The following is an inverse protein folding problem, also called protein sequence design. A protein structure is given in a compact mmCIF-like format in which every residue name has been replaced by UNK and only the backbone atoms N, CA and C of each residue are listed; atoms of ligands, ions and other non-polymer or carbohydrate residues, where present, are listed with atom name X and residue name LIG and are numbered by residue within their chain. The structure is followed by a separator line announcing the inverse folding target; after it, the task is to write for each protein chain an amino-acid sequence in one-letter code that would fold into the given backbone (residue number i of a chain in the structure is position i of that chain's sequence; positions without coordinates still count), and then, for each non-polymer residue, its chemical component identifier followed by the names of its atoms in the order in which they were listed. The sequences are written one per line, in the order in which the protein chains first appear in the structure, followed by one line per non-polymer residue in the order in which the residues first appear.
data_IF_947724182589
#
_entry.id   IF_947724182589
#
_cell.length_a   1.000
_cell.length_b   1.000
_cell.length_c   1.000
_cell.angle_alpha   90.00
_cell.angle_beta   90.00
_cell.angle_gamma   90.00
#
_symmetry.space_group_name_H-M   'P 1'
#
loop_
_entity.id
_entity.type
_entity.pdbx_description
1 polymer ?
#
# COMPACT_ATOMS: atom_id res chain seq x y z
N UNK A 1 -49.45 29.29 9.62
CA UNK A 1 -48.95 28.18 7.95
C UNK A 1 -47.62 28.58 7.35
N UNK A 2 -46.87 27.60 7.59
CA UNK A 2 -45.98 27.34 7.06
C UNK A 2 -44.45 26.19 7.55
N UNK A 3 -45.46 24.78 8.19
CA UNK A 3 -44.77 23.84 8.83
C UNK A 3 -45.06 22.81 8.00
N UNK A 4 -46.13 22.82 7.07
CA UNK A 4 -46.34 21.66 6.15
C UNK A 4 -45.34 21.78 4.55
N UNK A 5 -44.73 22.90 4.25
CA UNK A 5 -44.04 22.62 3.17
C UNK A 5 -42.42 22.52 3.51
N UNK A 6 -42.00 22.65 4.21
CA UNK A 6 -40.73 22.38 4.84
C UNK A 6 -40.51 20.91 4.91
N UNK A 7 -41.67 20.28 5.19
CA UNK A 7 -41.36 19.10 5.68
C UNK A 7 -41.29 17.88 4.38
N UNK A 8 -41.84 18.38 2.93
CA UNK A 8 -41.87 18.34 2.06
C UNK A 8 -41.17 17.90 1.03
N UNK A 9 -40.17 19.71 1.34
CA UNK A 9 -39.06 19.92 0.10
C UNK A 9 -37.97 19.08 0.98
N UNK A 10 -37.77 18.73 2.31
CA UNK A 10 -37.16 18.05 2.90
C UNK A 10 -37.56 16.20 2.85
N UNK A 11 -38.04 15.66 2.90
CA UNK A 11 -38.37 14.44 2.67
C UNK A 11 -37.74 14.23 1.28
N UNK A 12 -38.39 15.16 -0.17
CA UNK A 12 -37.64 15.01 -1.48
C UNK A 12 -36.46 15.26 -1.69
N UNK A 13 -35.62 16.11 -0.70
CA UNK A 13 -34.31 16.11 -0.97
C UNK A 13 -33.51 15.24 -0.43
N UNK A 14 -34.02 14.48 0.92
CA UNK A 14 -33.41 12.88 1.05
C UNK A 14 -33.55 12.14 0.81
N UNK A 15 -34.57 11.55 -0.16
CA UNK A 15 -34.55 10.82 -0.83
C UNK A 15 -34.32 10.63 -2.37
N UNK A 16 -34.11 11.72 -2.71
CA UNK A 16 -33.01 11.69 -4.29
C UNK A 16 -31.48 12.08 -3.86
N UNK A 17 -31.07 12.05 -2.67
CA UNK A 17 -29.80 12.02 -2.19
C UNK A 17 -29.49 10.70 -1.90
N UNK A 18 -30.29 9.71 -1.07
CA UNK A 18 -29.90 8.49 -0.50
C UNK A 18 -30.13 7.68 -1.86
N UNK A 19 -31.32 7.47 -2.87
CA UNK A 19 -31.48 6.58 -4.05
C UNK A 19 -30.13 7.24 -5.36
N UNK A 20 -29.69 7.92 -5.24
CA UNK A 20 -28.84 8.14 -5.84
C UNK A 20 -27.64 7.87 -5.78
N UNK A 21 -26.76 7.74 -4.47
CA UNK A 21 -25.98 7.25 -3.80
C UNK A 21 -25.62 5.49 -3.36
N UNK A 22 -26.86 5.46 -3.25
CA UNK A 22 -26.81 3.76 -2.57
C UNK A 22 -26.92 2.92 -3.90
N UNK A 23 -26.64 3.11 -4.98
CA UNK A 23 -26.16 2.13 -6.10
C UNK A 23 -25.13 2.46 -6.14
N UNK A 24 -24.49 3.50 -5.95
CA UNK A 24 -22.79 3.57 -6.72
C UNK A 24 -21.80 2.85 -5.34
N UNK A 25 -22.69 2.11 -4.49
CA UNK A 25 -21.74 1.46 -3.20
C UNK A 25 -22.03 -0.04 -4.12
N UNK A 26 -23.44 -0.25 -4.17
CA UNK A 26 -23.56 -1.76 -4.26
C UNK A 26 -22.74 -1.90 -6.09
N UNK A 27 -22.26 -0.96 -6.59
CA UNK A 27 -21.93 -1.28 -7.47
C UNK A 27 -20.26 -0.79 -7.25
N UNK A 28 -19.21 -1.45 -7.59
CA UNK A 28 -17.64 -1.78 -7.10
C UNK A 28 -17.51 -0.30 -7.91
N UNK A 29 -16.82 0.82 -7.84
CA UNK A 29 -16.51 2.06 -8.60
C UNK A 29 -16.28 1.58 -9.58
N UNK A 30 -16.60 2.10 -10.69
CA UNK A 30 -16.18 1.54 -12.14
C UNK A 30 -14.95 2.69 -12.00
N UNK A 31 -13.02 2.10 -12.40
CA UNK A 31 -12.37 2.73 -12.43
C UNK A 31 -12.61 4.19 -13.19
N UNK A 32 -12.34 5.30 -12.58
CA UNK A 32 -12.70 6.31 -13.08
C UNK A 32 -11.76 6.66 -14.44
N UNK A 33 -12.56 7.01 -15.37
CA UNK A 33 -11.94 6.56 -16.94
C UNK A 33 -11.56 8.13 -16.84
N UNK A 34 -10.16 8.44 -17.42
CA UNK A 34 -9.42 9.66 -17.40
C UNK A 34 -8.70 9.89 -18.97
N UNK A 35 -8.05 11.11 -19.21
CA UNK A 35 -7.28 10.91 -20.43
C UNK A 35 -5.44 11.43 -19.83
N UNK A 36 -5.10 10.13 -20.00
CA UNK A 36 -3.51 10.70 -19.70
C UNK A 36 -2.51 10.70 -20.68
N UNK A 37 -1.44 11.72 -20.43
CA UNK A 37 -0.51 12.43 -21.69
C UNK A 37 0.34 11.26 -21.78
N UNK A 38 0.30 10.41 -23.23
CA UNK A 38 1.82 9.36 -23.43
C UNK A 38 2.61 9.97 -23.86
N UNK A 39 4.46 9.52 -23.71
CA UNK A 39 4.95 9.78 -24.42
C UNK A 39 5.72 9.09 -25.36
N UNK A 40 5.22 9.29 -26.40
CA UNK A 40 5.63 7.99 -27.68
C UNK A 40 7.14 8.22 -27.82
N UNK A 41 7.94 8.70 -27.19
CA UNK A 41 9.61 8.50 -27.26
C UNK A 41 10.12 7.34 -25.88
N UNK A 42 9.78 7.44 -24.75
CA UNK A 42 9.96 7.36 -23.68
C UNK A 42 8.99 5.97 -23.20
N UNK A 43 7.97 6.01 -23.87
CA UNK A 43 7.02 4.88 -23.62
C UNK A 43 6.28 4.92 -22.00
N UNK A 44 6.21 6.30 -20.97
CA UNK A 44 5.90 6.60 -20.17
C UNK A 44 4.58 7.51 -20.28
N UNK A 45 3.15 7.36 -19.36
CA UNK A 45 2.18 8.16 -18.98
C UNK A 45 2.39 8.40 -18.09
N UNK A 46 1.80 10.18 -18.30
CA UNK A 46 1.77 10.96 -17.36
C UNK A 46 -0.03 11.24 -17.18
N UNK A 47 -0.47 11.44 -15.52
CA UNK A 47 -1.87 11.96 -15.41
C UNK A 47 -2.01 13.55 -16.01
N UNK A 48 -0.86 14.23 -16.01
CA UNK A 48 -0.55 15.77 -16.12
C UNK A 48 0.32 16.46 -16.46
N UNK A 49 0.48 17.36 -17.23
CA UNK A 49 1.24 17.81 -18.04
C UNK A 49 2.63 19.18 -17.04
N UNK A 50 1.90 19.79 -16.16
CA UNK A 50 2.31 21.05 -15.46
C UNK A 50 3.97 20.41 -14.78
N UNK A 51 4.38 19.56 -14.55
CA UNK A 51 5.63 19.02 -14.24
C UNK A 51 6.77 18.36 -15.44
N UNK A 52 6.15 18.54 -16.44
CA UNK A 52 6.91 18.15 -17.58
C UNK A 52 7.94 19.36 -18.54
N UNK A 53 8.85 18.87 -18.83
CA UNK A 53 9.32 19.68 -19.56
C UNK A 53 9.02 20.34 -21.27
N UNK A 54 8.95 21.63 -21.34
CA UNK A 54 8.21 21.86 -22.72
C UNK A 54 8.06 21.25 -24.09
N UNK A 55 9.71 20.65 -24.11
CA UNK A 55 10.22 19.54 -24.86
C UNK A 55 9.27 18.31 -24.87
N UNK A 56 8.98 17.46 -23.67
CA UNK A 56 8.21 16.56 -23.44
C UNK A 56 6.44 16.66 -23.84
N UNK A 57 6.25 18.04 -23.44
CA UNK A 57 4.74 18.51 -23.27
C UNK A 57 4.22 18.62 -25.14
N UNK A 58 5.44 18.68 -25.49
CA UNK A 58 5.21 19.12 -27.67
C UNK A 58 5.03 17.68 -27.80
N UNK A 59 5.29 16.72 -27.53
CA UNK A 59 5.36 15.48 -28.34
C UNK A 59 4.33 14.63 -27.74
N UNK A 60 3.43 14.74 -26.21
CA UNK A 60 2.33 13.85 -25.66
C UNK A 60 0.89 13.76 -26.95
N UNK A 61 0.94 12.76 -26.54
CA UNK A 61 -0.58 12.03 -26.98
C UNK A 61 -1.61 11.55 -26.07
N UNK A 62 -2.83 11.94 -26.31
CA UNK A 62 -3.62 11.45 -25.11
C UNK A 62 -3.94 10.16 -25.62
N UNK A 63 -4.00 9.25 -24.67
CA UNK A 63 -4.53 8.01 -24.30
C UNK A 63 -5.74 7.87 -23.22
N UNK A 64 -6.65 6.72 -23.15
CA UNK A 64 -6.94 6.49 -21.99
C UNK A 64 -6.80 5.47 -20.55
N UNK A 65 -7.18 6.26 -20.04
CA UNK A 65 -6.54 5.65 -18.67
C UNK A 65 -7.76 4.88 -17.49
N UNK A 66 -7.69 4.31 -16.76
CA UNK A 66 -8.13 4.06 -15.40
C UNK A 66 -7.28 4.51 -14.26
N UNK A 67 -8.05 5.45 -13.28
CA UNK A 67 -7.40 5.51 -12.01
C UNK A 67 -7.31 4.53 -11.09
N UNK A 68 -6.58 4.46 -10.17
CA UNK A 68 -6.60 3.30 -8.88
C UNK A 68 -7.31 4.04 -8.23
N UNK A 69 -7.90 3.07 -7.03
CA UNK A 69 -8.53 2.96 -6.09
C UNK A 69 -8.32 4.26 -4.91
N UNK A 70 -6.92 3.55 -5.15
CA UNK A 70 -6.14 4.78 -4.10
C UNK A 70 -5.96 6.17 -4.40
N UNK A 71 -6.13 6.35 -5.83
CA UNK A 71 -5.91 7.60 -6.00
C UNK A 71 -4.43 7.99 -6.62
N UNK A 72 -3.76 6.98 -6.43
CA UNK A 72 -1.89 7.19 -6.37
C UNK A 72 -1.11 6.43 -7.61
N UNK A 73 -2.44 6.28 -8.24
CA UNK A 73 -1.94 5.36 -10.16
C UNK A 73 -2.75 5.32 -10.80
N UNK A 74 -2.36 4.84 -12.10
CA UNK A 74 -3.12 5.02 -13.32
C UNK A 74 -2.98 3.64 -13.94
N UNK A 75 -4.01 3.34 -15.04
CA UNK A 75 -3.76 2.11 -15.56
C UNK A 75 -3.98 2.77 -17.54
N UNK A 76 -2.99 2.20 -18.09
CA UNK A 76 -3.20 2.27 -19.64
C UNK A 76 -3.42 0.76 -20.09
N UNK A 77 -4.54 0.08 -20.86
CA UNK A 77 -4.12 -0.61 -21.45
C UNK A 77 -3.09 -0.29 -23.34
N UNK A 78 -2.50 -1.51 -23.21
CA UNK A 78 -1.58 -1.02 -24.24
C UNK A 78 -0.94 -2.67 -24.64
N UNK A 79 -1.66 -2.55 -25.85
CA UNK A 79 -1.43 -4.31 -26.74
C UNK A 79 -1.86 -5.51 -25.52
N UNK A 80 -3.28 -5.33 -25.13
CA UNK A 80 -4.21 -6.11 -24.17
C UNK A 80 -2.96 -6.20 -23.21
N UNK A 81 -2.33 -6.13 -22.77
CA UNK A 81 -1.59 -5.60 -21.27
C UNK A 81 -1.80 -4.73 -20.70
N UNK A 82 -1.89 -4.59 -19.37
CA UNK A 82 -2.14 -3.61 -18.50
C UNK A 82 -1.08 -3.50 -17.64
N UNK A 83 -0.99 -2.15 -17.84
CA UNK A 83 0.42 -1.27 -17.14
C UNK A 83 -0.24 -0.71 -16.27
N UNK A 84 0.18 -1.06 -15.24
CA UNK A 84 0.60 0.50 -14.28
C UNK A 84 1.79 1.54 -14.38
N UNK A 85 0.78 2.96 -14.17
CA UNK A 85 1.89 4.63 -13.47
C UNK A 85 1.76 4.51 -12.27
N UNK A 86 2.61 4.44 -11.79
CA UNK A 86 2.25 5.31 -9.97
C UNK A 86 3.40 6.70 -10.02
N UNK A 87 3.25 7.42 -9.67
CA UNK A 87 3.93 9.08 -9.58
C UNK A 87 3.20 9.81 -10.38
N UNK A 88 3.30 11.28 -10.26
CA UNK A 88 2.78 11.72 -11.18
C UNK A 88 1.36 11.95 -11.12
N UNK A 89 0.32 12.04 -9.97
CA UNK A 89 -0.83 11.69 -9.98
C UNK A 89 -2.25 13.00 -9.55
N UNK A 90 -3.18 13.74 -9.88
CA UNK A 90 -3.84 14.14 -9.31
C UNK A 90 -4.95 13.44 -8.29
N UNK A 91 -4.98 14.43 -7.35
CA UNK A 91 -4.98 15.51 -7.55
C UNK A 91 -3.63 16.03 -6.95
N UNK A 92 -2.44 16.96 -7.06
CA UNK A 92 -1.61 17.59 -6.31
C UNK A 92 -2.01 17.81 -4.76
N UNK A 93 -1.21 17.87 -3.58
CA UNK A 93 -1.36 18.58 -2.57
C UNK A 93 -0.37 18.62 -2.33
N UNK A 94 -0.37 19.92 -1.14
CA UNK A 94 0.63 20.44 -0.85
C UNK A 94 0.63 20.02 0.70
N UNK A 95 0.15 18.26 0.62
CA UNK A 95 0.29 17.39 2.15
C UNK A 95 1.32 16.73 2.04
N UNK A 96 2.20 16.25 3.17
CA UNK A 96 2.79 14.88 2.97
C UNK A 96 1.91 14.07 3.39
N UNK A 97 1.65 12.85 2.13
CA UNK A 97 0.72 11.64 3.01
C UNK A 97 1.72 10.60 4.20
N UNK A 98 1.00 11.16 5.05
CA UNK A 98 1.96 10.71 6.46
C UNK A 98 2.28 9.06 6.34
N UNK A 99 1.30 8.71 5.89
CA UNK A 99 1.85 6.91 5.16
C UNK A 99 3.22 6.92 4.47
N UNK A 100 3.56 7.44 3.46
CA UNK A 100 4.26 7.49 2.94
C UNK A 100 6.11 8.61 3.02
N UNK A 101 5.53 9.65 3.89
CA UNK A 101 6.55 10.72 4.13
C UNK A 101 6.92 11.31 2.91
N UNK A 102 6.18 11.10 1.55
CA UNK A 102 6.23 11.70 0.17
C UNK A 102 5.18 12.54 0.07
N UNK A 103 5.16 13.88 -1.10
CA UNK A 103 4.41 15.06 -1.38
C UNK A 103 3.45 14.07 -2.55
N UNK A 104 2.05 14.36 -1.79
CA UNK A 104 0.61 13.37 -2.71
C UNK A 104 1.12 13.98 -4.23
N UNK A 105 0.97 12.76 -5.03
CA UNK A 105 0.90 12.58 -6.19
C UNK A 105 2.33 12.43 -6.76
N UNK A 106 3.40 12.73 -6.49
CA UNK A 106 4.48 12.53 -6.27
C UNK A 106 5.45 11.39 -5.92
N UNK A 107 6.23 10.55 -6.60
CA UNK A 107 7.09 9.49 -6.18
C UNK A 107 8.86 9.84 -6.60
N UNK A 108 9.27 10.01 -5.35
CA UNK A 108 10.58 10.37 -5.09
C UNK A 108 11.17 9.73 -6.10
N UNK A 109 12.77 9.81 -6.18
CA UNK A 109 13.74 8.97 -6.91
C UNK A 109 14.04 7.61 -6.33
N UNK A 110 14.53 7.48 -5.46
CA UNK A 110 14.65 7.08 -4.24
C UNK A 110 13.87 6.14 -4.35
N UNK A 111 12.63 6.40 -3.89
CA UNK A 111 11.51 5.35 -3.72
C UNK A 111 11.34 4.87 -5.02
N UNK A 112 11.27 5.38 -6.08
CA UNK A 112 10.91 4.52 -7.21
C UNK A 112 11.75 3.81 -7.86
N UNK A 113 13.12 4.10 -7.59
CA UNK A 113 14.19 2.99 -7.88
C UNK A 113 14.19 1.67 -7.49
N UNK A 114 13.99 1.96 -5.66
CA UNK A 114 14.21 0.97 -5.13
C UNK A 114 12.85 -0.23 -5.27
N UNK A 115 11.75 0.49 -5.33
CA UNK A 115 10.43 -0.40 -5.87
C UNK A 115 10.96 -0.95 -6.95
N UNK A 116 11.35 -0.29 -7.95
CA UNK A 116 11.77 -1.01 -9.27
C UNK A 116 13.02 -2.14 -9.15
N UNK A 117 13.76 -1.56 -8.08
CA UNK A 117 14.72 -2.76 -8.34
C UNK A 117 14.49 -3.85 -7.39
N UNK A 118 13.52 -3.84 -6.57
CA UNK A 118 12.94 -5.29 -5.66
C UNK A 118 12.13 -6.00 -6.55
N UNK A 119 11.17 -5.28 -6.82
CA UNK A 119 10.29 -5.81 -7.91
C UNK A 119 11.31 -6.89 -9.24
N UNK A 120 12.39 -6.19 -9.85
CA UNK A 120 13.07 -6.96 -11.18
C UNK A 120 13.84 -7.91 -10.39
N UNK A 121 14.63 -7.73 -9.07
CA UNK A 121 15.34 -8.88 -8.42
C UNK A 121 14.68 -9.81 -8.43
N UNK A 122 13.73 -9.77 -7.34
CA UNK A 122 12.28 -11.07 -7.44
C UNK A 122 12.13 -11.77 -8.91
N UNK A 123 11.81 -10.47 -9.83
CA UNK A 123 11.45 -11.52 -11.20
C UNK A 123 12.05 -12.59 -11.60
N UNK A 124 13.44 -11.76 -11.76
CA UNK A 124 14.59 -12.68 -12.15
C UNK A 124 14.71 -13.92 -11.58
N UNK A 125 13.90 -14.01 -10.62
CA UNK A 125 14.50 -15.44 -9.52
C UNK A 125 13.24 -16.38 -9.72
N UNK A 126 12.10 -15.86 -10.37
CA UNK A 126 10.75 -16.63 -10.68
C UNK A 126 9.47 -16.63 -9.91
N UNK A 127 9.69 -16.14 -8.95
CA UNK A 127 8.79 -15.90 -7.93
C UNK A 127 7.44 -15.02 -8.08
N UNK A 128 8.04 -13.93 -8.79
CA UNK A 128 6.67 -13.03 -8.95
C UNK A 128 7.23 -12.42 -10.49
N UNK A 129 5.72 -11.86 -11.07
CA UNK A 129 5.92 -11.87 -12.77
C UNK A 129 5.72 -10.38 -12.59
N UNK A 130 5.27 -9.32 -11.56
CA UNK A 130 5.74 -8.10 -11.85
C UNK A 130 7.24 -8.01 -12.21
N UNK A 131 7.38 -7.09 -13.16
CA UNK A 131 8.46 -6.05 -13.42
C UNK A 131 8.50 -4.27 -13.72
N UNK A 132 9.07 -3.59 -13.23
CA UNK A 132 8.95 -2.33 -12.73
C UNK A 132 10.22 -1.75 -13.53
N UNK A 133 9.91 -0.14 -13.81
CA UNK A 133 10.71 0.45 -14.30
C UNK A 133 10.30 2.26 -13.98
N UNK A 134 11.31 2.34 -13.17
CA UNK A 134 11.45 4.20 -12.60
C UNK A 134 12.33 5.00 -13.65
N UNK A 135 11.24 6.35 -14.34
CA UNK A 135 11.58 6.90 -15.27
C UNK A 135 11.63 8.22 -14.19
N UNK A 136 12.40 8.82 -13.91
CA UNK A 136 12.94 10.08 -13.37
C UNK A 136 12.45 11.21 -14.79
N UNK A 137 11.34 12.75 -14.06
CA UNK A 137 10.92 13.41 -14.73
C UNK A 137 11.67 14.75 -14.62
N UNK A 138 11.91 15.42 -13.70
CA UNK A 138 12.51 16.22 -13.17
C UNK A 138 12.92 16.54 -11.41
N UNK A 139 13.13 17.56 -11.21
CA UNK A 139 13.45 18.23 -10.15
C UNK A 139 12.29 19.00 -9.49
N UNK A 140 12.14 19.31 -8.29
CA UNK A 140 11.74 20.08 -8.36
C UNK A 140 12.28 20.86 -6.42
N UNK A 141 11.75 21.67 -5.90
CA UNK A 141 11.99 22.63 -4.89
C UNK A 141 11.16 22.09 -3.77
N UNK A 142 11.37 21.52 -2.63
CA UNK A 142 10.48 20.80 -1.59
C UNK A 142 10.82 22.13 -0.64
N UNK A 143 9.99 22.50 0.04
CA UNK A 143 10.02 23.44 1.26
C UNK A 143 8.93 23.17 2.50
N UNK A 144 9.58 22.78 3.30
CA UNK A 144 8.96 22.28 4.56
C UNK A 144 8.67 23.66 5.50
N UNK A 145 7.14 24.08 5.74
CA UNK A 145 6.97 24.89 7.33
C UNK A 145 5.50 23.99 8.19
N UNK A 146 6.71 23.26 8.59
CA UNK A 146 5.67 22.71 9.68
C UNK A 146 4.96 21.19 9.02
N UNK A 147 3.70 20.99 8.82
CA UNK A 147 3.04 19.89 8.03
C UNK A 147 2.78 20.03 6.41
N UNK A 148 2.93 21.62 6.17
CA UNK A 148 2.75 21.48 4.86
C UNK A 148 4.07 22.10 4.13
N UNK A 149 4.26 21.42 3.13
CA UNK A 149 5.36 21.08 1.77
C UNK A 149 4.65 21.96 0.54
N UNK A 150 5.63 22.72 -0.24
CA UNK A 150 5.22 23.10 -1.02
C UNK A 150 6.01 22.80 -1.79
N UNK A 151 6.22 22.00 -3.49
CA UNK A 151 6.59 21.47 -4.72
C UNK A 151 6.48 22.67 -5.24
N UNK A 152 7.50 23.09 -6.20
CA UNK A 152 7.88 23.85 -7.29
C UNK A 152 8.47 23.13 -8.01
N UNK A 153 8.24 22.88 -9.42
CA UNK A 153 8.84 22.20 -10.54
C UNK A 153 9.85 22.95 -10.41
N UNK A 154 11.17 22.89 -10.94
CA UNK A 154 11.89 23.20 -11.42
C UNK A 154 12.43 23.85 -13.03
N UNK A 155 12.19 25.05 -13.64
CA UNK A 155 12.24 25.27 -14.74
C UNK A 155 13.75 25.42 -15.08
N UNK A 156 13.85 24.85 -16.53
CA UNK A 156 15.29 25.32 -17.03
C UNK A 156 16.02 26.25 -17.03
N UNK A 157 15.29 27.30 -16.64
CA UNK A 157 16.08 28.38 -16.81
C UNK A 157 16.59 28.73 -15.19
N UNK A 158 15.71 27.90 -14.34
CA UNK A 158 16.39 28.12 -12.21
C UNK A 158 17.21 27.51 -12.33
N UNK A 159 17.74 26.13 -12.91
CA UNK A 159 18.54 24.73 -13.05
C UNK A 159 19.89 25.23 -13.33
N UNK A 160 19.94 26.59 -14.41
CA UNK A 160 21.74 27.21 -14.41
C UNK A 160 21.71 28.32 -13.90
N UNK A 161 20.81 29.12 -13.25
CA UNK A 161 21.17 29.91 -11.92
C UNK A 161 21.45 29.41 -10.82
N UNK A 162 20.97 28.42 -10.20
CA UNK A 162 21.06 27.28 -9.05
C UNK A 162 22.44 26.99 -8.93
N UNK A 163 23.24 26.30 -10.30
CA UNK A 163 24.31 25.81 -10.25
C UNK A 163 25.33 26.86 -10.09
N UNK A 164 25.28 27.57 -10.02
CA UNK A 164 26.30 29.02 -9.82
C UNK A 164 25.52 29.67 -8.76
N UNK A 165 26.61 28.98 -7.17
CA UNK A 165 26.92 29.49 -5.85
C UNK A 165 26.26 28.45 -5.31
N UNK A 166 25.62 27.18 -5.70
CA UNK A 166 25.48 25.82 -4.79
C UNK A 166 24.62 26.14 -3.99
N UNK A 167 23.87 26.84 -3.10
CA UNK A 167 23.04 27.01 -2.24
C UNK A 167 21.39 27.45 -2.53
N UNK A 168 20.95 26.78 -2.33
CA UNK A 168 19.18 27.55 -2.01
C UNK A 168 18.91 27.54 -1.29
N UNK A 169 18.33 28.92 -0.77
CA UNK A 169 17.73 29.43 0.18
C UNK A 169 16.57 28.85 0.88
N UNK A 170 15.43 28.39 0.03
CA UNK A 170 14.09 27.85 -0.42
C UNK A 170 13.47 26.85 -0.21
N UNK A 171 14.55 25.88 0.11
CA UNK A 171 14.21 24.27 -0.17
C UNK A 171 15.17 23.44 0.24
N UNK A 172 14.86 22.11 0.10
CA UNK A 172 15.47 20.84 -0.39
C UNK A 172 15.35 20.74 -1.74
N UNK A 173 16.57 20.22 -2.76
CA UNK A 173 16.23 19.89 -4.34
C UNK A 173 16.05 18.67 -4.21
N UNK A 174 14.80 18.30 -4.80
CA UNK A 174 14.19 16.52 -4.82
C UNK A 174 13.91 16.34 -6.20
N UNK A 175 14.27 15.09 -6.82
CA UNK A 175 14.11 14.59 -7.96
C UNK A 175 12.91 13.53 -8.00
N UNK A 176 12.24 13.70 -9.14
CA UNK A 176 10.64 12.85 -8.79
C UNK A 176 10.43 12.00 -10.29
N UNK A 177 9.55 11.15 -10.36
CA UNK A 177 9.50 10.89 -11.57
C UNK A 177 8.20 10.23 -11.30
N UNK A 178 8.06 8.51 -12.59
CA UNK A 178 7.14 7.90 -12.56
C UNK A 178 7.31 6.71 -12.29
N UNK A 179 7.21 5.53 -11.80
CA UNK A 179 7.12 4.43 -11.94
C UNK A 179 6.15 3.42 -12.77
N UNK A 180 6.51 2.73 -13.94
CA UNK A 180 5.66 1.76 -14.60
C UNK A 180 5.77 0.30 -14.21
N UNK A 181 4.74 -0.21 -13.96
CA UNK A 181 4.77 -1.61 -13.42
C UNK A 181 3.88 -2.67 -14.70
N UNK A 182 4.48 -3.64 -14.88
CA UNK A 182 3.62 -4.32 -15.55
C UNK A 182 4.19 -5.79 -15.61
N UNK A 183 3.41 -7.17 -15.67
CA UNK A 183 3.46 -8.50 -15.74
C UNK A 183 2.37 -9.51 -16.16
N UNK A 184 3.08 -10.27 -16.77
CA UNK A 184 2.11 -11.54 -17.34
C UNK A 184 0.69 -11.75 -16.73
N UNK A 185 0.49 -11.91 -15.58
CA UNK A 185 -0.43 -12.60 -14.89
C UNK A 185 -0.58 -11.14 -13.87
N UNK A 186 -0.27 -10.00 -14.02
CA UNK A 186 -0.25 -8.48 -13.26
C UNK A 186 -1.63 -8.06 -13.05
N UNK A 187 -2.77 -7.85 -12.50
CA UNK A 187 -4.23 -7.03 -12.15
C UNK A 187 -4.14 -6.14 -11.19
N UNK A 188 -3.19 -4.50 -11.75
CA UNK A 188 -3.23 -3.63 -11.16
C UNK A 188 -3.88 -3.26 -10.49
N UNK A 189 -5.36 -3.19 -10.65
CA UNK A 189 -6.65 -2.71 -10.04
C UNK A 189 -7.40 -3.78 -9.21
N UNK A 190 -7.36 -5.01 -9.01
CA UNK A 190 -8.14 -6.14 -8.66
C UNK A 190 -7.11 -6.19 -7.19
N UNK A 191 -6.85 -5.43 -6.15
CA UNK A 191 -6.47 -5.75 -5.12
C UNK A 191 -6.86 -7.22 -4.64
N UNK A 192 -6.37 -7.62 -3.71
CA UNK A 192 -6.87 -9.08 -2.45
C UNK A 192 -7.83 -8.42 -1.74
N UNK A 193 -7.77 -6.95 -1.23
CA UNK A 193 -8.80 -6.22 -0.49
C UNK A 193 -9.82 -5.88 -1.10
N UNK A 194 -10.78 -6.50 -2.44
CA UNK A 194 -11.73 -6.25 -3.23
C UNK A 194 -12.31 -7.20 -3.39
N UNK A 195 -13.04 -7.91 -2.16
CA UNK A 195 -13.49 -9.10 -1.67
C UNK A 195 -14.87 -9.45 -2.82
N UNK A 196 -15.16 -8.66 -3.48
CA UNK A 196 -16.70 -8.90 -4.46
C UNK A 196 -16.00 -9.11 -5.53
N UNK A 197 -15.11 -8.06 -6.08
CA UNK A 197 -14.20 -8.37 -7.29
C UNK A 197 -13.32 -9.49 -7.59
N UNK A 198 -12.76 -10.03 -6.50
CA UNK A 198 -11.60 -11.19 -6.63
C UNK A 198 -12.94 -12.34 -6.99
N UNK A 199 -13.86 -12.26 -5.83
CA UNK A 199 -14.87 -13.61 -6.34
C UNK A 199 -15.58 -13.56 -7.89
N UNK A 200 -15.58 -12.25 -8.13
CA UNK A 200 -16.64 -12.22 -9.43
C UNK A 200 -15.65 -13.00 -10.77
N UNK A 201 -13.51 -11.99 -10.06
CA UNK A 201 -12.67 -12.08 -10.74
C UNK A 201 -12.30 -13.92 -11.08
N UNK A 202 -12.75 -14.48 -10.02
CA UNK A 202 -12.45 -16.05 -9.85
C UNK A 202 -13.54 -16.73 -10.68
N UNK A 203 -14.88 -16.12 -11.04
CA UNK A 203 -15.75 -16.71 -11.62
C UNK A 203 -15.58 -16.57 -13.01
N UNK A 204 -15.35 -15.44 -13.38
CA UNK A 204 -14.81 -15.08 -14.77
C UNK A 204 -13.44 -16.07 -15.28
N UNK A 205 -12.36 -16.49 -14.73
CA UNK A 205 -11.42 -17.47 -14.78
C UNK A 205 -11.78 -18.93 -14.83
N UNK A 206 -13.23 -19.05 -14.41
CA UNK A 206 -13.55 -20.66 -13.94
C UNK A 206 -13.24 -20.95 -13.11
N UNK A 207 -12.55 -19.94 -11.71
CA UNK A 207 -12.43 -20.99 -10.94
C UNK A 207 -13.17 -20.65 -9.67
N UNK A 208 -13.05 -21.76 -8.09
CA UNK A 208 -13.78 -21.31 -7.35
C UNK A 208 -12.91 -19.87 -6.73
N UNK A 209 -13.47 -19.12 -5.80
CA UNK A 209 -13.19 -17.87 -4.91
C UNK A 209 -12.17 -18.92 -4.36
N UNK A 210 -12.19 -19.71 -3.86
CA UNK A 210 -11.48 -20.18 -2.74
C UNK A 210 -10.22 -21.28 -2.80
N UNK A 211 -10.39 -21.35 -4.56
CA UNK A 211 -9.02 -21.67 -4.80
C UNK A 211 -8.17 -21.02 -5.39
N UNK A 212 -8.72 -19.43 -5.99
CA UNK A 212 -7.85 -18.21 -6.32
C UNK A 212 -7.21 -17.63 -5.15
N UNK A 213 -7.84 -17.23 -4.36
CA UNK A 213 -7.76 -17.09 -2.72
C UNK A 213 -5.90 -18.13 -2.09
N UNK A 214 -6.09 -19.39 -2.31
CA UNK A 214 -5.14 -19.96 -2.09
C UNK A 214 -3.66 -20.04 -2.55
N UNK A 215 -4.39 -19.90 -4.30
CA UNK A 215 -2.94 -19.67 -5.32
C UNK A 215 -2.91 -18.14 -4.81
N UNK A 216 -3.34 -17.29 -4.71
CA UNK A 216 -2.75 -15.76 -4.31
C UNK A 216 -1.94 -16.25 -3.24
N UNK A 217 -2.39 -16.69 -2.23
CA UNK A 217 -1.69 -16.66 -1.33
C UNK A 217 -0.36 -17.29 -1.04
N UNK A 218 -0.57 -18.78 -1.89
CA UNK A 218 0.55 -19.43 -1.98
C UNK A 218 1.56 -18.81 -2.87
N UNK A 219 1.53 -17.79 -3.97
CA UNK A 219 2.55 -17.61 -4.86
C UNK A 219 3.05 -16.08 -3.91
N UNK A 220 2.04 -15.54 -2.80
CA UNK A 220 2.56 -14.39 -1.96
C UNK A 220 3.66 -14.91 -0.96
N UNK A 221 3.45 -16.19 -0.51
CA UNK A 221 4.38 -16.80 0.00
C UNK A 221 5.87 -17.25 -0.48
N UNK A 222 5.71 -17.75 -1.77
CA UNK A 222 6.86 -18.05 -2.86
C UNK A 222 7.59 -15.73 -2.94
N UNK A 223 6.79 -15.04 -3.13
CA UNK A 223 7.67 -13.73 -3.52
C UNK A 223 8.08 -13.24 -2.01
N UNK A 224 7.48 -13.10 -0.56
CA UNK A 224 8.18 -12.68 0.56
C UNK A 224 9.37 -14.16 0.41
N UNK A 225 9.31 -15.41 0.17
CA UNK A 225 10.32 -16.20 0.68
C UNK A 225 11.51 -15.85 -0.19
N UNK A 226 11.63 -15.81 -1.45
CA UNK A 226 12.68 -15.30 -2.32
C UNK A 226 13.13 -14.12 -1.87
N UNK A 227 12.13 -12.81 -1.58
CA UNK A 227 12.43 -11.35 -1.44
C UNK A 227 13.77 -11.53 0.26
N UNK A 228 12.77 -12.47 0.95
CA UNK A 228 14.19 -12.87 2.16
C UNK A 228 15.06 -13.52 2.36
N UNK A 229 15.40 -14.20 0.93
CA UNK A 229 17.05 -14.88 0.38
C UNK A 229 17.40 -13.80 -0.04
N UNK A 230 17.02 -12.87 -0.79
CA UNK A 230 17.69 -11.93 -1.69
C UNK A 230 18.15 -10.90 -0.56
N UNK A 231 17.27 -10.76 0.88
CA UNK A 231 17.90 -10.10 1.55
C UNK A 231 16.90 -8.72 1.22
N UNK A 232 15.65 -8.71 0.82
CA UNK A 232 15.01 -7.40 0.60
C UNK A 232 13.47 -7.94 1.69
N UNK A 233 13.06 -6.88 2.36
CA UNK A 233 12.13 -6.97 3.20
C UNK A 233 11.02 -5.63 3.00
N UNK A 234 9.73 -6.02 2.67
CA UNK A 234 8.61 -5.21 2.43
C UNK A 234 8.30 -4.19 3.10
N UNK A 235 8.41 -4.69 4.94
CA UNK A 235 7.80 -3.55 5.65
C UNK A 235 7.11 -2.59 6.02
N UNK A 236 5.42 -3.14 4.72
CA UNK A 236 4.29 -2.92 4.44
C UNK A 236 3.33 -3.69 4.13
N UNK A 237 3.42 -4.85 4.31
CA UNK A 237 2.84 -6.21 3.55
C UNK A 237 1.59 -5.85 4.14
N UNK A 238 0.41 -5.59 3.46
CA UNK A 238 -0.89 -5.39 3.81
C UNK A 238 -1.46 -5.95 2.45
N UNK A 239 -2.55 -6.07 2.25
CA UNK A 239 -3.51 -6.91 1.29
C UNK A 239 -3.88 -5.92 0.26
N UNK A 240 -3.94 -4.44 0.58
CA UNK A 240 -3.96 -3.35 -0.79
C UNK A 240 -3.09 -3.76 -1.35
N UNK A 241 -1.53 -3.93 -1.26
CA UNK A 241 -0.48 -3.97 -1.64
C UNK A 241 0.15 -5.43 -2.21
N UNK A 242 -1.26 -6.19 -2.35
CA UNK A 242 -1.40 -7.52 -2.88
C UNK A 242 -2.58 -7.78 -4.18
N UNK A 243 -1.88 -7.94 -5.45
CA UNK A 243 -3.20 -8.31 -6.30
C UNK A 243 -3.92 -9.46 -6.61
N UNK A 244 -4.69 -9.71 -7.02
CA UNK A 244 -5.92 -10.58 -6.66
C UNK A 244 -5.24 -12.48 -7.14
N UNK A 245 -4.05 -11.96 -8.05
CA UNK A 245 -3.15 -13.06 -8.33
C UNK A 245 -2.14 -13.58 -7.26
N UNK A 246 -1.71 -12.79 -6.34
CA UNK A 246 -0.79 -12.83 -5.19
C UNK A 246 0.11 -11.76 -5.67
N UNK A 247 0.89 -11.29 -6.11
CA UNK A 247 1.70 -10.06 -6.88
C UNK A 247 1.40 -9.35 -5.48
N UNK A 248 2.83 -9.07 -4.74
CA UNK A 248 3.66 -8.28 -4.10
C UNK A 248 3.69 -6.83 -4.92
N UNK A 249 3.73 -5.60 -4.30
CA UNK A 249 3.84 -4.27 -4.78
C UNK A 249 3.85 -3.69 -3.71
N UNK A 250 4.80 -2.48 -4.24
CA UNK A 250 4.91 -1.18 -3.31
C UNK A 250 5.83 -1.20 -2.50
N UNK A 251 7.19 -2.04 -2.93
CA UNK A 251 8.52 -1.93 -1.99
C UNK A 251 8.98 -0.75 -1.93
N UNK A 252 8.43 0.18 -1.89
CA UNK A 252 9.14 1.96 -2.19
C UNK A 252 9.95 2.23 -0.30
N UNK A 253 9.22 1.46 0.52
CA UNK A 253 10.39 1.69 1.89
C UNK A 253 10.98 0.21 2.12
N UNK A 254 11.17 -0.53 0.98
CA UNK A 254 11.98 -2.15 1.34
C UNK A 254 13.12 -1.76 1.61
N UNK A 255 13.54 -2.77 2.55
CA UNK A 255 14.94 -2.38 3.44
C UNK A 255 15.57 -3.69 2.89
N UNK A 256 17.13 -3.40 2.57
CA UNK A 256 18.08 -4.34 2.20
C UNK A 256 19.23 -4.92 3.47
N UNK A 257 19.67 -5.99 3.02
CA UNK A 257 20.20 -6.61 4.17
C UNK A 257 21.10 -5.70 4.79
N UNK A 258 22.30 -5.23 4.01
CA UNK A 258 23.12 -4.75 4.06
C UNK A 258 22.64 -3.28 4.30
N UNK A 259 21.71 -2.59 4.40
CA UNK A 259 21.32 -1.12 5.09
C UNK A 259 20.88 -1.13 6.54
N UNK A 260 20.84 -2.73 6.73
CA UNK A 260 20.97 -2.86 8.20
C UNK A 260 21.95 -2.00 9.23
N UNK A 261 22.90 -1.99 9.22
CA UNK A 261 23.41 -2.26 10.44
C UNK A 261 23.82 -0.10 10.22
N UNK A 262 23.91 0.14 8.89
CA UNK A 262 23.62 1.94 8.74
C UNK A 262 22.83 2.43 9.18
N UNK A 263 21.19 1.72 9.32
CA UNK A 263 20.32 2.26 10.03
C UNK A 263 20.22 2.08 11.69
N UNK A 264 21.08 1.24 12.14
CA UNK A 264 21.29 0.44 13.41
C UNK A 264 22.21 1.67 14.00
N UNK A 265 23.25 2.22 13.22
CA UNK A 265 23.81 3.00 13.94
C UNK A 265 23.38 4.52 13.69
N UNK A 266 22.57 4.47 13.47
CA UNK A 266 21.69 6.24 12.46
C UNK A 266 20.69 6.65 14.45
N UNK A 267 20.57 5.14 14.63
CA UNK A 267 19.26 5.19 15.72
C UNK A 267 19.62 4.95 17.17
N UNK A 268 21.10 4.92 17.50
CA UNK A 268 22.01 4.53 18.55
C UNK A 268 21.72 5.57 20.28
N UNK A 269 20.51 6.34 20.07
CA UNK A 269 20.49 6.76 21.29
C UNK A 269 19.15 6.77 22.06
N UNK A 270 18.03 5.90 21.31
CA UNK A 270 16.91 6.35 22.15
C UNK A 270 15.82 5.85 22.06
N UNK A 271 15.59 4.56 21.49
CA UNK A 271 14.55 3.65 20.76
C UNK A 271 14.56 1.99 21.20
N UNK A 272 13.59 1.43 22.10
CA UNK A 272 13.56 0.35 22.68
C UNK A 272 13.52 -0.67 21.84
N UNK A 273 13.29 -0.52 20.19
CA UNK A 273 12.82 -0.83 19.41
C UNK A 273 14.13 -1.45 18.23
N UNK A 274 15.37 -0.92 18.79
CA UNK A 274 16.36 -1.43 18.31
C UNK A 274 16.74 -3.05 18.35
N UNK A 275 16.24 -3.54 19.33
CA UNK A 275 16.39 -4.73 19.39
C UNK A 275 15.89 -5.72 18.50
N UNK A 276 14.72 -5.20 18.34
CA UNK A 276 13.76 -6.11 17.05
C UNK A 276 14.18 -5.68 15.51
N UNK A 277 14.97 -4.65 15.70
CA UNK A 277 15.62 -4.56 13.94
C UNK A 277 16.88 -5.31 13.49
N UNK A 278 16.58 -6.47 13.04
CA UNK A 278 17.25 -7.33 12.78
C UNK A 278 16.90 -8.09 11.63
N UNK A 279 17.38 -8.37 10.47
CA UNK A 279 16.94 -9.42 9.26
C UNK A 279 15.75 -9.81 9.71
N UNK A 280 16.15 -11.30 11.25
CA UNK A 280 14.99 -11.64 11.69
C UNK A 280 13.76 -10.97 12.01
N UNK A 281 13.35 -9.71 12.66
CA UNK A 281 12.51 -9.09 12.99
C UNK A 281 12.07 -8.25 11.78
N UNK A 282 12.67 -7.98 10.76
CA UNK A 282 12.19 -7.28 9.30
C UNK A 282 11.30 -8.66 8.77
N UNK A 283 11.67 -9.59 9.04
CA UNK A 283 10.91 -11.15 8.15
C UNK A 283 9.85 -11.32 8.84
N UNK A 284 9.90 -11.20 10.16
CA UNK A 284 8.69 -11.28 10.95
C UNK A 284 7.59 -10.53 10.43
N UNK A 285 8.25 -9.14 10.80
CA UNK A 285 6.69 -7.94 10.65
C UNK A 285 6.51 -8.33 8.87
N UNK A 286 6.90 -8.82 7.62
CA UNK A 286 6.35 -8.85 6.69
C UNK A 286 5.02 -9.79 7.04
N UNK A 287 5.13 -10.64 7.51
CA UNK A 287 4.12 -11.35 8.13
C UNK A 287 2.92 -11.34 8.84
N UNK A 288 3.62 -10.52 10.41
CA UNK A 288 2.92 -10.52 11.30
C UNK A 288 1.63 -8.74 10.86
N UNK A 289 2.34 -8.00 10.03
CA UNK A 289 1.34 -7.04 9.67
C UNK A 289 0.23 -7.39 8.37
N UNK A 290 1.11 -8.64 7.87
CA UNK A 290 -0.03 -9.19 6.64
C UNK A 290 -1.31 -9.92 7.36
N UNK A 291 -0.90 -10.60 8.50
CA UNK A 291 -1.96 -11.77 9.03
C UNK A 291 -2.75 -10.83 10.03
N UNK A 292 -2.14 -10.09 11.01
CA UNK A 292 -2.19 -9.47 12.80
C UNK A 292 -2.18 -7.87 12.05
N UNK A 293 -1.88 -7.23 11.43
CA UNK A 293 -2.09 -5.46 11.61
C UNK A 293 -0.99 -5.32 12.32
N UNK A 294 -1.46 -3.58 12.13
CA UNK A 294 -0.67 -3.30 13.16
C UNK A 294 -0.81 -3.02 14.66
N UNK A 295 0.13 -3.72 15.46
CA UNK A 295 -0.58 -4.09 16.85
C UNK A 295 -0.42 -3.13 17.85
N UNK A 296 0.54 -1.99 17.28
CA UNK A 296 0.59 -0.55 18.06
C UNK A 296 -0.17 0.04 18.26
N UNK A 297 -0.66 0.02 16.59
CA UNK A 297 -1.99 1.15 16.65
C UNK A 297 -3.26 0.65 17.11
N UNK A 298 -3.25 -1.07 17.49
CA UNK A 298 -4.23 -1.19 17.98
C UNK A 298 -4.45 -1.32 19.68
N UNK A 299 -2.94 -1.55 19.76
CA UNK A 299 -2.93 -1.04 21.40
C UNK A 299 -3.05 0.38 21.73
N UNK A 300 -2.74 0.92 21.07
CA UNK A 300 -2.90 3.07 21.07
C UNK A 300 -4.30 3.37 21.15
N UNK A 301 -5.21 2.59 19.98
CA UNK A 301 -6.82 2.66 20.20
C UNK A 301 -7.47 2.16 21.55
N UNK A 302 -6.59 0.95 21.99
CA UNK A 302 -7.72 0.36 23.54
C UNK A 302 -7.23 1.39 24.20
N UNK A 303 -6.17 1.88 23.99
CA UNK A 303 -5.60 2.93 25.39
C UNK A 303 -6.62 4.42 25.43
N UNK A 304 -6.31 5.05 24.42
CA UNK A 304 -7.18 5.77 24.42
C UNK A 304 -8.68 5.93 24.32
N UNK A 305 -8.98 5.53 23.19
CA UNK A 305 -10.84 4.82 23.79
C UNK A 305 -11.41 4.43 24.80
N UNK A 306 -10.11 3.78 25.46
CA UNK A 306 -10.87 2.94 27.31
C UNK A 306 -11.46 1.77 26.60
N UNK A 307 -11.31 1.22 25.63
CA UNK A 307 -11.89 0.17 24.92
C UNK A 307 -11.08 -1.00 25.06
N UNK A 308 -11.94 -2.02 25.96
CA UNK A 308 -11.65 -3.58 25.47
C UNK A 308 -11.45 -4.11 24.05
N UNK A 309 -10.14 -5.24 23.46
CA UNK A 309 -10.19 -5.49 22.50
C UNK A 309 -11.52 -5.49 22.05
N UNK A 310 -12.43 -6.51 22.36
CA UNK A 310 -14.19 -6.68 21.70
C UNK A 310 -14.77 -5.76 21.60
N UNK A 311 -14.86 -4.46 22.29
CA UNK A 311 -15.26 -3.14 22.14
C UNK A 311 -14.77 -2.58 20.76
N UNK A 312 -13.06 -2.79 20.99
CA UNK A 312 -12.63 -1.86 19.64
C UNK A 312 -12.87 -2.68 18.34
N UNK A 313 -12.87 -3.74 18.30
CA UNK A 313 -13.46 -4.75 16.97
C UNK A 313 -14.71 -4.26 16.48
N UNK A 314 -15.95 -4.34 17.72
CA UNK A 314 -17.37 -3.84 17.56
C UNK A 314 -17.38 -2.76 16.23
N UNK A 315 -16.28 -1.51 16.84
CA UNK A 315 -16.80 -0.46 16.46
C UNK A 315 -15.79 -0.14 15.30
N UNK A 316 -15.04 -0.86 14.98
CA UNK A 316 -14.17 -1.05 13.83
C UNK A 316 -15.34 -1.76 12.82
N UNK A 317 -15.93 -2.80 13.20
CA UNK A 317 -17.44 -3.60 12.01
C UNK A 317 -18.10 -2.67 11.94
N UNK A 318 -18.65 -1.83 12.91
CA UNK A 318 -19.85 -1.18 12.85
C UNK A 318 -19.31 0.08 11.74
N UNK A 319 -18.41 0.77 12.11
CA UNK A 319 -17.67 1.80 11.11
C UNK A 319 -17.49 0.77 9.79
N UNK A 320 -16.91 -0.24 9.79
CA UNK A 320 -16.69 -0.71 8.23
C UNK A 320 -18.33 -0.71 7.66
N UNK A 321 -19.00 -1.72 8.12
CA UNK A 321 -20.38 -1.91 7.79
C UNK A 321 -21.39 -0.31 7.42
N UNK A 322 -20.84 1.06 8.01
CA UNK A 322 -21.33 1.87 8.06
C UNK A 322 -20.97 3.18 7.17
N UNK A 323 -19.96 2.82 6.97
CA UNK A 323 -18.66 3.86 6.07
C UNK A 323 -19.10 4.76 5.08
N UNK A 324 -20.42 4.69 4.28
CA UNK A 324 -21.35 5.17 3.79
C UNK A 324 -21.59 6.80 4.24
N UNK A 325 -21.87 6.36 5.72
CA UNK A 325 -22.21 7.43 7.29
C UNK A 325 -21.47 8.01 7.20
N UNK A 326 -20.13 8.19 7.42
CA UNK A 326 -18.99 8.68 7.67
C UNK A 326 -18.51 9.86 6.67
N UNK A 327 -17.76 11.48 6.72
CA UNK A 327 -17.44 12.27 5.82
C UNK A 327 -16.45 11.65 5.82
N UNK A 328 -15.68 10.28 5.71
CA UNK A 328 -14.42 9.99 5.99
C UNK A 328 -12.85 9.59 5.33
N UNK A 329 -12.29 10.45 5.53
CA UNK A 329 -10.69 9.94 5.01
C UNK A 329 -10.31 9.98 6.19
N UNK A 330 -10.47 10.51 7.70
CA UNK A 330 -9.81 9.52 8.95
C UNK A 330 -10.05 7.93 9.38
N UNK A 331 -10.99 7.84 8.75
CA UNK A 331 -11.62 6.41 9.64
C UNK A 331 -10.78 5.16 8.49
N UNK A 332 -10.69 5.92 6.94
CA UNK A 332 -10.19 4.90 6.26
C UNK A 332 -8.65 4.74 6.61
N UNK A 333 -8.18 5.71 6.75
CA UNK A 333 -6.66 5.95 6.97
C UNK A 333 -6.37 5.24 8.50
N UNK A 334 -7.34 5.28 9.46
CA UNK A 334 -7.35 4.47 10.74
C UNK A 334 -7.21 3.09 10.59
N UNK A 335 -8.22 2.67 9.76
CA UNK A 335 -8.82 1.14 9.50
C UNK A 335 -8.25 0.61 8.79
N UNK A 336 -7.36 1.43 7.77
CA UNK A 336 -6.14 0.54 6.84
C UNK A 336 -5.03 0.33 7.96
N UNK A 337 -3.77 1.42 8.42
CA UNK A 337 -3.32 1.44 9.74
C UNK A 337 -3.43 0.23 10.72
N UNK A 338 -4.88 0.25 10.79
CA UNK A 338 -5.17 -1.14 11.60
C UNK A 338 -4.76 -2.53 11.41
N UNK A 339 -5.10 -2.34 10.01
CA UNK A 339 -5.26 -4.11 8.71
C UNK A 339 -5.91 -5.00 9.84
N UNK A 340 -6.37 -4.73 10.64
CA UNK A 340 -7.71 -5.86 11.47
C UNK A 340 -8.38 -5.74 10.58
N UNK A 341 -9.08 -5.22 9.51
CA UNK A 341 -10.48 -5.24 9.02
C UNK A 341 -10.79 -6.22 7.67
N UNK A 342 -9.43 -6.74 7.20
CA UNK A 342 -8.68 -7.34 6.00
C UNK A 342 -8.79 -8.79 5.85
N UNK A 343 -8.14 -9.23 6.47
CA UNK A 343 -8.00 -10.83 6.38
C UNK A 343 -8.38 -11.82 7.45
N UNK A 344 -8.92 -10.88 8.19
CA UNK A 344 -9.72 -11.95 10.00
C UNK A 344 -11.22 -11.81 8.89
N UNK A 345 -11.43 -10.43 8.25
CA UNK A 345 -13.18 -10.56 7.97
C UNK A 345 -13.48 -11.95 6.87
N UNK A 346 -12.24 -11.65 6.07
CA UNK A 346 -12.26 -12.01 4.47
C UNK A 346 -12.35 -14.19 5.47
N UNK A 347 -11.23 -14.12 6.01
CA UNK A 347 -11.32 -15.58 6.15
C UNK A 347 -12.55 -16.15 7.57
N UNK A 348 -12.96 -15.32 8.27
CA UNK A 348 -14.30 -15.46 8.92
C UNK A 348 -15.41 -15.74 8.05
N UNK A 349 -15.67 -14.88 7.72
CA UNK A 349 -16.51 -15.37 6.23
C UNK A 349 -16.72 -16.40 5.77
N UNK A 350 -15.19 -17.21 5.45
CA UNK A 350 -15.34 -18.57 4.61
C UNK A 350 -15.78 -19.58 5.52
N UNK A 351 -15.89 -20.78 5.12
CA UNK A 351 -16.24 -21.98 5.91
C UNK A 351 -14.99 -22.60 6.00
N UNK A 352 -15.13 -22.43 7.92
CA UNK A 352 -13.71 -23.63 7.82
C UNK A 352 -13.04 -24.12 7.49
N UNK A 353 -13.07 -25.08 6.36
CA UNK A 353 -12.41 -25.53 5.76
C UNK A 353 -11.27 -24.85 4.53
N UNK A 354 -12.18 -24.13 3.87
CA UNK A 354 -11.37 -22.99 3.06
C UNK A 354 -10.86 -22.29 4.02
N UNK A 355 -10.92 -21.70 5.23
CA UNK A 355 -9.96 -20.62 5.88
C UNK A 355 -9.02 -22.06 6.07
N UNK A 356 -9.12 -23.14 6.24
CA UNK A 356 -7.42 -24.51 6.60
C UNK A 356 -7.32 -24.21 5.16
N UNK A 357 -7.86 -24.42 4.47
CA UNK A 357 -6.78 -24.60 2.90
C UNK A 357 -6.06 -23.25 2.46
N UNK A 358 -6.45 -22.01 2.87
CA UNK A 358 -6.31 -20.75 2.41
C UNK A 358 -4.42 -20.75 3.72
N UNK A 359 -4.74 -20.82 4.93
CA UNK A 359 -3.61 -20.96 6.13
C UNK A 359 -2.95 -21.70 5.65
N UNK A 360 -3.55 -23.32 5.21
CA UNK A 360 -2.13 -24.44 4.63
C UNK A 360 -1.22 -23.48 3.80
N UNK A 361 -1.94 -23.04 2.50
CA UNK A 361 -1.02 -22.82 1.57
C UNK A 361 0.17 -21.96 1.94
N UNK A 362 -0.22 -20.49 2.77
CA UNK A 362 0.67 -19.67 3.09
C UNK A 362 1.75 -20.37 4.38
N UNK A 363 1.68 -21.13 5.38
CA UNK A 363 2.24 -22.23 6.05
C UNK A 363 3.23 -22.84 5.27
N UNK A 364 2.73 -23.17 4.19
CA UNK A 364 3.97 -24.50 3.79
C UNK A 364 4.74 -23.43 2.84
N UNK A 365 4.39 -22.31 2.52
CA UNK A 365 5.25 -21.16 1.67
C UNK A 365 6.26 -20.91 2.60
N UNK A 366 5.92 -20.06 3.68
CA UNK A 366 6.92 -19.51 4.71
C UNK A 366 7.36 -20.23 6.04
N UNK A 367 6.65 -21.40 6.71
CA UNK A 367 7.14 -21.67 7.70
C UNK A 367 8.09 -23.13 7.23
N UNK A 368 9.13 -22.79 8.28
CA UNK A 368 10.30 -24.16 8.22
C UNK A 368 9.50 -25.25 9.02
N UNK A 369 8.93 -24.73 10.38
CA UNK A 369 8.29 -26.15 10.99
C UNK A 369 6.89 -26.08 10.30
N UNK A 370 6.61 -26.49 9.30
CA UNK A 370 4.87 -26.34 8.96
C UNK A 370 4.20 -27.27 9.88
N UNK A 371 4.72 -28.17 9.83
CA UNK A 371 3.85 -29.30 10.66
C UNK A 371 3.07 -28.88 12.02
N UNK A 372 4.12 -28.40 12.61
CA UNK A 372 3.70 -28.08 14.26
C UNK A 372 3.28 -26.86 14.29
N UNK A 373 3.19 -25.66 13.06
CA UNK A 373 2.62 -24.81 13.20
C UNK A 373 1.61 -25.05 13.00
N UNK A 374 1.11 -25.58 11.63
CA UNK A 374 -0.44 -26.04 11.38
C UNK A 374 -1.33 -26.62 12.46
N UNK A 375 -0.95 -27.46 13.32
CA UNK A 375 -1.41 -28.19 14.06
C UNK A 375 -1.60 -27.01 15.42
N UNK A 376 -1.04 -26.05 15.70
CA UNK A 376 -1.07 -25.08 16.41
C UNK A 376 -2.23 -24.03 16.14
N UNK A 377 -1.95 -23.31 14.83
CA UNK A 377 -3.01 -22.66 14.30
C UNK A 377 -4.42 -23.36 14.19
N UNK A 378 -4.68 -24.69 13.29
CA UNK A 378 -5.72 -25.21 13.63
C UNK A 378 -6.54 -25.84 14.51
N UNK A 379 -5.63 -25.88 16.06
CA UNK A 379 -6.24 -26.23 16.87
C UNK A 379 -6.77 -25.09 17.55
N UNK A 380 -6.12 -23.69 17.39
CA UNK A 380 -6.83 -22.62 17.64
C UNK A 380 -7.95 -22.06 16.94
N UNK A 381 -8.36 -22.28 15.96
CA UNK A 381 -9.12 -22.32 14.54
C UNK A 381 -10.44 -22.85 15.27
N UNK A 382 -10.27 -24.41 15.62
CA UNK A 382 -11.25 -25.42 16.31
C UNK A 382 -11.59 -25.10 17.29
N UNK A 383 -11.06 -24.53 18.03
CA UNK A 383 -11.46 -23.77 19.63
C UNK A 383 -11.79 -22.79 19.71
N UNK A 384 -11.79 -21.79 18.96
CA UNK A 384 -12.24 -20.34 18.84
C UNK A 384 -13.81 -19.94 17.68
N UNK A 385 -13.77 -21.07 16.39
CA UNK A 385 -14.25 -21.30 15.43
C UNK A 385 -14.26 -20.04 14.58
N UNK A 386 -12.74 -18.91 14.38
CA UNK A 386 -12.63 -17.81 13.90
C UNK A 386 -10.88 -17.55 14.32
N UNK A 387 -10.31 -16.73 13.37
CA UNK A 387 -8.86 -16.29 13.26
C UNK A 387 -8.75 -15.49 14.48
N UNK A 388 -7.37 -15.51 14.99
CA UNK A 388 -7.24 -14.90 15.98
C UNK A 388 -5.95 -14.38 16.33
N UNK A 389 -5.43 -13.45 16.98
CA UNK A 389 -4.38 -12.97 17.24
C UNK A 389 -3.38 -14.17 17.74
N UNK A 390 -3.63 -15.08 18.68
CA UNK A 390 -3.13 -16.29 18.86
C UNK A 390 -2.70 -17.12 17.81
N UNK A 391 -3.51 -17.09 16.71
CA UNK A 391 -3.23 -18.38 15.55
C UNK A 391 -2.29 -17.24 14.54
N UNK A 392 -2.40 -16.35 14.31
CA UNK A 392 -1.14 -15.31 13.72
C UNK A 392 0.04 -15.76 14.53
N UNK A 393 -0.17 -15.82 16.01
CA UNK A 393 0.81 -16.38 17.20
C UNK A 393 1.73 -17.31 16.48
N UNK A 394 0.95 -17.84 16.23
CA UNK A 394 1.78 -19.11 15.84
C UNK A 394 2.89 -19.40 14.53
N UNK A 395 1.84 -18.57 13.83
CA UNK A 395 2.55 -18.08 12.52
C UNK A 395 4.25 -17.60 12.50
N UNK A 396 3.88 -16.46 13.45
CA UNK A 396 5.05 -15.42 13.72
C UNK A 396 6.00 -15.79 14.84
N UNK A 397 5.36 -16.34 15.74
CA UNK A 397 6.33 -17.21 16.91
C UNK A 397 7.11 -17.94 16.31
N UNK A 398 7.06 -19.07 15.40
CA UNK A 398 7.54 -20.23 15.04
C UNK A 398 9.24 -19.92 14.66
N UNK A 399 9.95 -18.50 15.23
CA UNK A 399 11.23 -18.24 15.20
C UNK A 399 11.42 -16.89 16.26
N UNK A 400 10.50 -15.75 16.83
CA UNK A 400 11.02 -14.80 16.80
C UNK A 400 10.70 -14.17 18.40
N UNK A 401 11.32 -12.88 18.95
CA UNK A 401 10.93 -12.61 19.87
C UNK A 401 9.84 -11.70 20.28
N UNK A 402 8.94 -11.10 20.78
CA UNK A 402 7.49 -11.06 21.20
C UNK A 402 7.36 -9.42 21.03
N UNK A 403 7.43 -8.74 19.55
CA UNK A 403 7.66 -7.65 19.53
C UNK A 403 7.19 -7.26 18.01
N UNK A 404 6.66 -6.40 17.47
CA UNK A 404 6.23 -5.90 15.85
C UNK A 404 7.47 -4.79 16.02
N UNK A 405 8.24 -4.03 14.75
CA UNK A 405 8.48 -3.13 14.52
C UNK A 405 7.57 -2.20 14.02
N UNK A 406 7.19 -0.93 14.67
CA UNK A 406 6.35 -0.47 14.45
C UNK A 406 6.69 0.57 12.76
N UNK A 407 5.35 0.57 12.24
CA UNK A 407 5.05 1.12 10.93
C UNK A 407 5.77 2.65 10.89
N UNK A 408 5.60 3.55 11.99
CA UNK A 408 6.18 4.54 12.12
C UNK A 408 7.55 4.90 12.16
N UNK A 409 8.34 3.59 12.86
CA UNK A 409 9.64 3.31 13.24
C UNK A 409 10.04 3.43 11.64
N UNK A 410 9.54 1.99 10.83
CA UNK A 410 10.27 2.27 9.57
C UNK A 410 9.98 3.46 9.11
N UNK A 411 8.86 4.36 8.61
CA UNK A 411 8.90 5.53 8.19
C UNK A 411 9.94 6.75 8.62
N UNK A 412 9.89 6.61 10.16
CA UNK A 412 11.36 7.42 10.68
C UNK A 412 12.58 7.64 10.03
N UNK A 413 13.29 5.84 9.69
CA UNK A 413 13.95 5.80 9.24
C UNK A 413 14.67 6.71 7.61
N UNK A 414 13.48 7.14 6.95
CA UNK A 414 13.28 7.53 6.03
C UNK A 414 13.35 9.39 5.93
N UNK A 415 12.68 9.43 7.08
CA UNK A 415 12.80 11.25 7.37
C UNK A 415 13.59 11.54 7.66
N UNK A 416 14.70 10.62 8.52
CA UNK A 416 16.22 10.95 9.23
C UNK A 416 17.27 10.92 8.14
N UNK A 417 16.88 11.46 6.48
CA UNK A 417 18.09 11.56 5.60
C UNK A 417 18.83 12.84 5.93
N UNK A 418 19.93 12.68 6.89
CA UNK A 418 21.58 13.10 6.54
C UNK A 418 21.75 14.14 7.43
N UNK A 419 22.44 14.44 8.22
CA UNK A 419 23.08 15.50 9.11
C UNK A 419 23.93 15.51 7.48
N UNK A 420 24.13 17.24 7.08
CA UNK A 420 24.73 17.79 5.93
C UNK A 420 26.21 17.36 6.58
N UNK A 421 27.11 16.81 5.35
CA UNK A 421 28.37 16.96 5.48
C UNK A 421 29.06 18.31 6.21
N UNK A 422 29.47 18.25 7.39
CA UNK A 422 30.33 19.64 8.44
C UNK A 422 31.66 19.45 7.30
N UNK A 423 31.48 20.60 6.62
CA UNK A 423 32.81 20.90 6.45
C UNK A 423 32.58 22.73 6.14
#
# INVERSE_FOLDING_TARGET
MNNRKQHLEEEESEDILYRHRMTEWQQVRPLAQWSVYFDPMTKIAYSHVDYLSEEVQRRLIQKHAFESHSQRAYFVVENNKLIEYKGLTLPYSAEIVAASGQPRGLLLKEHGEREARALNDIAQKGAGAVKAEYHEVGMAILKRAGTKIEVRPLAAADEKKELANGKFPAGEIIHYGVLKRCGEDYIPFIRLDLFQIVQQLARMEGKEHVELLSNAVAKLGAILRTAHELGIYHCFTHPGNVDAHGNLIDYEHAIYRDEISGFREKIAEKRSEIGLFSEEGLRFRDIDVFFGGEREILKRCRENFKLTHEELMMKVRFLRENISLSVGIPVFELLAHLNIGFYEDTLKKLPIRDQRRIIEAFIDHYCIANNWVKKKVFSELAKKGEWTEQASGFITNAGASIGQIPSEFILNLWEQKQPLPER
#
